data_IF_245284841804
#
_entry.id   IF_245284841804
#
_cell.length_a   1.000
_cell.length_b   1.000
_cell.length_c   1.000
_cell.angle_alpha   90.00
_cell.angle_beta   90.00
_cell.angle_gamma   90.00
#
_symmetry.space_group_name_H-M   'P 1'
#
loop_
_entity.id
_entity.type
_entity.pdbx_description
1 polymer ?
#
# COMPACT_ATOMS: atom_id res chain seq x y z
N UNK A 1 -8.12 2.78 19.83
CA UNK A 1 -6.74 3.49 19.10
C UNK A 1 -5.65 4.08 20.47
N UNK A 2 -4.32 4.16 19.91
CA UNK A 2 -3.71 4.89 20.69
C UNK A 2 -3.07 6.37 20.50
N UNK A 3 -3.97 6.93 21.05
CA UNK A 3 -3.47 8.57 21.25
C UNK A 3 -2.24 8.72 22.43
N UNK A 4 -1.42 9.54 21.09
CA UNK A 4 -0.38 10.36 22.17
C UNK A 4 -0.78 11.72 22.82
N UNK A 5 -0.73 11.95 23.77
CA UNK A 5 -0.94 13.35 24.64
C UNK A 5 -0.11 14.42 25.16
N UNK A 6 1.34 13.64 24.74
CA UNK A 6 2.52 14.61 25.02
C UNK A 6 2.89 16.16 24.85
N UNK A 7 2.51 16.58 24.02
CA UNK A 7 2.48 17.74 23.35
C UNK A 7 0.77 18.83 23.43
N UNK A 8 -0.01 18.79 25.04
CA UNK A 8 -0.82 19.63 24.71
C UNK A 8 -0.99 20.88 24.40
N UNK A 9 -1.80 21.59 23.86
CA UNK A 9 -1.48 22.74 23.09
C UNK A 9 -1.35 23.71 24.32
N UNK A 10 -0.60 25.19 23.36
CA UNK A 10 -0.92 26.38 24.16
C UNK A 10 -1.88 27.00 25.15
N UNK A 11 -2.31 27.36 26.28
CA UNK A 11 -4.01 27.49 26.53
C UNK A 11 -4.23 29.06 25.65
N UNK A 12 -3.13 29.71 25.12
CA UNK A 12 -3.67 30.82 24.25
C UNK A 12 -4.09 30.43 22.78
N UNK A 13 -4.29 29.28 22.85
CA UNK A 13 -4.91 28.77 21.20
C UNK A 13 -6.04 28.41 21.57
N UNK A 14 -6.58 27.73 22.41
CA UNK A 14 -7.62 27.88 22.23
C UNK A 14 -8.50 28.29 23.97
N UNK A 15 -9.90 27.73 23.65
CA UNK A 15 -10.66 27.81 24.53
C UNK A 15 -11.44 27.24 25.86
N UNK A 16 -10.72 27.12 27.06
CA UNK A 16 -11.39 26.44 27.92
C UNK A 16 -12.95 25.95 27.89
N UNK A 17 -13.62 25.06 27.60
CA UNK A 17 -14.79 24.52 27.72
C UNK A 17 -15.42 24.96 26.43
N UNK A 18 -16.55 24.24 26.13
CA UNK A 18 -17.75 24.71 25.12
C UNK A 18 -18.89 25.19 25.40
N UNK A 19 -19.66 26.12 24.63
CA UNK A 19 -20.57 27.30 24.66
C UNK A 19 -21.45 26.31 24.09
N UNK A 20 -21.22 25.12 23.45
CA UNK A 20 -22.09 24.44 22.12
C UNK A 20 -21.93 22.62 22.39
N UNK A 21 -22.80 21.87 21.86
CA UNK A 21 -22.68 20.12 22.36
C UNK A 21 -21.85 20.31 21.21
N UNK A 22 -21.28 19.14 20.87
CA UNK A 22 -20.70 18.44 19.76
C UNK A 22 -21.28 18.13 18.80
N UNK A 23 -21.34 18.39 17.80
CA UNK A 23 -22.83 18.05 16.31
C UNK A 23 -21.47 17.23 15.30
N UNK A 24 -20.71 17.92 14.75
CA UNK A 24 -20.03 17.84 14.04
C UNK A 24 -18.05 17.22 13.67
N UNK A 25 -17.70 16.59 13.11
CA UNK A 25 -16.09 16.55 12.93
C UNK A 25 -15.88 16.95 11.55
N UNK A 26 -14.74 18.30 11.63
CA UNK A 26 -14.34 18.62 11.03
C UNK A 26 -12.57 18.28 10.37
N UNK A 27 -12.46 17.92 8.60
CA UNK A 27 -11.16 17.06 8.35
C UNK A 27 -10.89 18.36 7.87
N UNK A 28 -9.16 18.53 8.33
CA UNK A 28 -8.76 19.46 7.81
C UNK A 28 -7.25 19.05 7.17
N UNK A 29 -6.54 19.63 6.82
CA UNK A 29 -4.85 19.36 6.47
C UNK A 29 -3.80 20.04 6.66
N UNK A 30 -2.81 19.67 7.23
CA UNK A 30 -1.79 20.92 7.82
C UNK A 30 -1.34 21.57 7.30
N UNK A 31 -1.52 21.54 5.87
CA UNK A 31 -1.04 22.41 4.44
C UNK A 31 0.41 22.64 4.65
N UNK A 32 1.57 21.98 5.35
CA UNK A 32 2.81 22.00 5.72
C UNK A 32 3.19 19.99 5.46
N UNK A 33 4.46 20.46 5.29
CA UNK A 33 5.06 18.16 5.20
C UNK A 33 5.64 18.23 6.93
N UNK A 34 5.51 19.01 7.83
CA UNK A 34 5.56 18.74 8.98
C UNK A 34 4.87 17.37 9.74
N UNK A 35 5.31 16.81 10.45
CA UNK A 35 4.93 15.31 11.09
C UNK A 35 3.93 15.78 11.83
N UNK A 36 2.85 14.40 12.36
CA UNK A 36 1.49 15.03 13.77
C UNK A 36 2.68 15.51 14.81
N UNK A 37 3.78 14.86 15.43
CA UNK A 37 4.55 15.39 16.43
C UNK A 37 5.50 17.07 16.48
N UNK A 38 5.27 17.08 15.08
CA UNK A 38 6.12 18.61 15.14
C UNK A 38 4.70 19.74 15.06
N UNK A 39 3.90 19.11 14.45
CA UNK A 39 2.76 20.08 14.62
C UNK A 39 2.05 20.06 16.20
N UNK A 40 1.83 19.20 16.86
CA UNK A 40 1.88 19.50 18.24
C UNK A 40 2.53 19.86 19.39
N UNK A 41 4.14 19.91 18.78
CA UNK A 41 4.54 20.47 19.14
C UNK A 41 5.06 21.83 19.39
N UNK A 42 4.83 22.28 18.20
CA UNK A 42 4.24 23.61 17.67
C UNK A 42 3.58 24.45 18.05
N UNK A 43 2.18 24.16 18.55
CA UNK A 43 1.01 24.39 18.99
C UNK A 43 1.17 24.11 20.48
N UNK A 44 2.18 23.57 21.04
CA UNK A 44 2.24 23.41 22.26
C UNK A 44 3.32 24.53 23.01
N UNK A 45 4.21 25.40 21.84
CA UNK A 45 5.09 26.15 22.43
C UNK A 45 4.47 27.21 21.90
N UNK A 46 4.17 27.49 20.73
CA UNK A 46 3.87 28.72 19.82
C UNK A 46 2.19 29.54 20.07
N UNK A 47 1.83 30.52 20.73
CA UNK A 47 0.91 31.55 20.36
C UNK A 47 0.47 31.97 18.83
N UNK A 48 0.11 31.07 18.51
CA UNK A 48 -0.26 31.09 16.80
C UNK A 48 -2.08 31.56 16.32
N UNK A 49 -2.92 31.89 17.68
CA UNK A 49 -4.23 31.70 18.08
C UNK A 49 -5.10 31.13 17.03
N UNK A 50 -4.97 29.71 16.54
CA UNK A 50 -5.16 28.78 15.96
C UNK A 50 -5.23 27.37 16.61
N UNK A 51 -6.00 26.28 16.53
CA UNK A 51 -5.41 25.13 17.28
C UNK A 51 -6.20 23.99 16.42
N UNK A 52 -6.19 23.00 16.51
CA UNK A 52 -7.16 21.18 16.31
C UNK A 52 -7.17 20.58 17.43
N UNK A 53 -7.96 19.37 17.39
CA UNK A 53 -7.92 18.31 18.66
C UNK A 53 -6.84 17.79 18.80
N UNK A 54 -6.98 16.57 17.21
CA UNK A 54 -6.16 16.01 16.34
C UNK A 54 -5.03 16.40 15.43
N UNK A 55 -4.05 15.94 15.48
CA UNK A 55 -3.28 15.48 14.41
C UNK A 55 -2.78 14.26 14.32
N UNK A 56 -3.06 14.04 12.76
CA UNK A 56 -2.51 12.57 12.39
C UNK A 56 -1.47 12.37 11.43
N UNK A 57 -0.42 11.84 11.84
CA UNK A 57 0.79 11.39 11.19
C UNK A 57 1.05 10.66 9.93
N UNK A 58 1.74 10.64 9.39
CA UNK A 58 2.25 10.31 7.87
C UNK A 58 2.72 9.01 8.14
N UNK A 59 2.86 8.38 6.83
CA UNK A 59 3.92 6.87 6.93
C UNK A 59 5.33 7.28 7.86
N UNK A 60 5.91 7.81 8.22
CA UNK A 60 7.13 8.20 8.41
C UNK A 60 6.80 7.81 9.93
N UNK A 61 5.70 8.19 10.66
CA UNK A 61 5.06 8.10 12.07
C UNK A 61 4.44 6.69 12.44
N UNK A 62 4.27 6.36 10.92
CA UNK A 62 3.22 4.68 11.28
C UNK A 62 1.14 5.25 11.32
N UNK A 63 1.06 6.49 11.32
CA UNK A 63 -0.14 7.52 11.43
C UNK A 63 -0.14 8.07 12.44
N UNK A 64 0.65 8.30 13.41
CA UNK A 64 0.57 8.32 14.64
C UNK A 64 -0.26 9.46 15.23
N UNK A 65 -1.37 9.28 16.14
CA UNK A 65 -2.17 10.05 16.33
C UNK A 65 -1.84 11.22 17.38
N UNK A 66 -1.79 12.52 17.54
CA UNK A 66 -1.78 13.19 18.83
C UNK A 66 -2.88 13.93 19.31
N UNK A 67 -3.37 14.18 20.48
CA UNK A 67 -4.02 14.91 20.87
C UNK A 67 -3.52 16.18 21.48
N UNK A 68 -3.91 17.33 21.17
CA UNK A 68 -3.57 18.13 21.21
C UNK A 68 -4.47 19.37 22.06
N UNK A 69 -5.43 19.61 21.78
CA UNK A 69 -6.60 20.04 22.09
C UNK A 69 -7.50 18.72 22.95
N UNK A 70 -7.92 18.66 24.80
CA UNK A 70 -9.10 17.92 24.71
C UNK A 70 -10.43 18.26 23.77
N UNK A 71 -10.95 17.89 23.57
CA UNK A 71 -12.19 17.74 22.91
C UNK A 71 -13.46 18.26 23.69
N UNK A 72 -13.39 18.36 25.30
CA UNK A 72 -14.53 18.83 26.22
C UNK A 72 -13.84 20.52 26.13
N UNK A 73 -12.77 21.03 25.51
CA UNK A 73 -12.71 22.50 25.35
C UNK A 73 -12.71 22.87 23.75
N UNK A 74 -12.66 24.40 23.58
CA UNK A 74 -12.88 24.53 22.24
C UNK A 74 -11.50 24.87 21.35
N UNK A 75 -11.21 24.28 20.39
CA UNK A 75 -9.94 23.90 19.12
C UNK A 75 -10.48 25.54 18.46
N UNK A 76 -9.46 26.37 17.86
CA UNK A 76 -9.65 27.01 16.84
C UNK A 76 -9.71 26.98 15.67
N UNK A 77 -10.34 26.23 14.91
CA UNK A 77 -9.77 25.50 13.44
C UNK A 77 -11.01 25.78 12.19
N UNK A 78 -12.15 26.34 13.00
CA UNK A 78 -13.37 26.75 12.13
C UNK A 78 -13.40 28.09 11.51
N UNK A 79 -12.43 28.64 11.33
CA UNK A 79 -12.31 30.29 11.03
C UNK A 79 -11.43 30.64 9.10
N UNK A 80 -12.00 31.32 8.96
CA UNK A 80 -11.95 31.65 7.34
C UNK A 80 -12.07 33.30 7.02
N UNK A 81 -11.19 34.09 6.79
CA UNK A 81 -11.70 35.24 6.06
C UNK A 81 -12.57 35.45 4.71
N UNK A 82 -12.90 34.01 4.06
CA UNK A 82 -13.55 34.01 3.32
C UNK A 82 -15.28 33.85 3.83
N UNK A 83 -15.32 33.87 4.72
CA UNK A 83 -16.95 33.68 5.17
C UNK A 83 -17.20 32.46 5.48
N UNK A 84 -18.75 32.23 6.23
CA UNK A 84 -19.39 31.34 6.88
C UNK A 84 -20.32 30.84 5.98
N UNK A 85 -20.34 29.90 5.10
CA UNK A 85 -21.25 29.19 4.62
C UNK A 85 -21.65 28.32 5.06
N UNK A 86 -21.74 27.61 6.19
CA UNK A 86 -22.28 26.40 6.73
C UNK A 86 -22.55 27.09 8.43
N UNK A 87 -23.81 27.84 8.49
CA UNK A 87 -23.83 28.12 9.66
C UNK A 87 -24.09 27.31 10.95
N UNK A 88 -24.24 26.11 10.85
CA UNK A 88 -24.15 25.44 11.91
C UNK A 88 -22.88 24.96 12.54
N UNK A 89 -22.10 24.91 11.75
CA UNK A 89 -20.71 24.07 12.20
C UNK A 89 -19.91 25.59 12.71
N UNK A 90 -19.50 25.40 14.15
CA UNK A 90 -18.25 26.24 14.83
C UNK A 90 -17.35 25.89 15.71
N UNK A 91 -16.24 26.08 15.79
CA UNK A 91 -15.28 25.84 17.03
C UNK A 91 -16.14 25.30 18.26
N UNK A 92 -17.49 25.43 19.23
CA UNK A 92 -18.38 25.49 19.93
C UNK A 92 -18.45 23.79 19.62
N UNK A 93 -19.01 23.84 18.15
CA UNK A 93 -19.82 22.67 18.29
C UNK A 93 -19.18 21.55 16.84
N UNK A 94 -17.94 21.51 16.84
CA UNK A 94 -17.21 20.66 15.78
C UNK A 94 -15.46 20.15 16.79
N UNK A 95 -15.51 19.24 16.55
CA UNK A 95 -13.61 18.75 16.57
C UNK A 95 -13.03 18.73 15.24
N UNK A 96 -12.03 19.11 15.40
CA UNK A 96 -11.34 19.30 14.10
C UNK A 96 -9.98 18.34 14.15
N UNK A 97 -9.62 17.75 12.89
CA UNK A 97 -8.96 16.82 13.11
C UNK A 97 -7.60 17.57 11.87
N UNK A 98 -6.79 17.65 12.11
CA UNK A 98 -5.67 17.83 11.33
C UNK A 98 -4.75 16.94 10.56
N UNK A 99 -4.92 15.94 9.52
CA UNK A 99 -4.43 15.02 8.84
C UNK A 99 -2.66 15.87 8.09
N UNK A 100 -1.80 15.15 7.97
CA UNK A 100 -0.66 15.01 7.99
C UNK A 100 -0.43 15.09 6.49
N UNK A 101 0.33 15.91 5.87
CA UNK A 101 0.37 15.64 4.60
C UNK A 101 1.97 16.03 4.19
N UNK A 102 1.90 15.65 2.23
CA UNK A 102 3.08 15.98 1.61
C UNK A 102 2.90 16.57 0.23
N UNK A 103 3.82 17.03 -0.25
CA UNK A 103 4.15 17.61 -1.93
C UNK A 103 4.44 16.58 -2.59
N UNK A 104 4.04 16.30 -3.65
CA UNK A 104 4.47 15.75 -4.78
C UNK A 104 5.11 16.80 -5.56
N UNK A 105 6.07 15.84 -7.15
CA UNK A 105 7.49 16.95 -7.61
C UNK A 105 6.03 17.93 -8.35
N UNK A 106 4.90 17.76 -8.55
CA UNK A 106 4.20 18.96 -9.29
C UNK A 106 3.47 19.88 -8.19
N UNK A 107 3.69 19.98 -6.79
CA UNK A 107 3.43 20.66 -5.87
C UNK A 107 2.34 20.55 -5.71
N UNK A 108 1.52 19.37 -5.52
CA UNK A 108 0.03 19.16 -5.47
C UNK A 108 0.07 18.47 -4.21
N UNK A 109 -1.41 18.49 -3.27
CA UNK A 109 -1.01 17.94 -1.53
C UNK A 109 -1.68 16.53 -1.84
N UNK A 110 -1.02 15.31 -1.15
CA UNK A 110 -1.65 14.20 -1.19
C UNK A 110 -1.44 13.44 0.15
N UNK A 111 -2.16 12.84 0.54
CA UNK A 111 -2.45 11.88 1.96
C UNK A 111 -1.60 10.66 1.58
N UNK A 112 -0.94 10.15 2.73
CA UNK A 112 -0.36 8.69 2.76
C UNK A 112 -1.80 7.95 3.36
N UNK A 113 -1.53 6.81 2.56
CA UNK A 113 -3.08 5.56 3.34
C UNK A 113 -3.07 5.39 4.63
N UNK A 114 -2.01 5.24 5.51
CA UNK A 114 -2.08 5.07 6.87
C UNK A 114 -2.95 6.24 7.81
N UNK A 115 -2.19 7.29 6.62
CA UNK A 115 -3.08 8.72 7.48
C UNK A 115 -4.41 9.05 7.17
N UNK A 116 -4.59 8.37 6.10
CA UNK A 116 -6.01 8.43 5.81
C UNK A 116 -6.92 7.55 6.40
N UNK A 117 -6.27 6.05 6.51
CA UNK A 117 -6.81 4.75 7.51
C UNK A 117 -6.76 5.53 9.49
N UNK A 118 -6.23 5.83 9.60
CA UNK A 118 -5.64 6.60 10.88
C UNK A 118 -6.97 7.48 11.21
N UNK A 119 -6.88 8.35 10.48
CA UNK A 119 -8.28 9.82 10.43
C UNK A 119 -9.53 8.65 10.19
N UNK A 120 -9.79 7.97 9.29
CA UNK A 120 -11.33 7.22 9.73
C UNK A 120 -11.61 6.74 10.69
N UNK A 121 -10.58 5.60 11.19
CA UNK A 121 -10.38 4.97 12.46
C UNK A 121 -10.31 5.96 13.74
N UNK A 122 -10.08 6.68 13.90
CA UNK A 122 -9.95 7.88 15.24
C UNK A 122 -11.90 8.79 14.75
N UNK A 123 -12.19 9.09 13.61
CA UNK A 123 -12.97 9.86 13.26
C UNK A 123 -14.29 8.82 13.57
N UNK A 124 -14.64 7.33 13.57
CA UNK A 124 -15.36 6.65 13.78
C UNK A 124 -15.61 6.71 15.46
N UNK A 125 -14.35 6.61 16.26
CA UNK A 125 -14.17 6.21 17.35
C UNK A 125 -15.06 8.01 18.21
N UNK A 126 -15.12 8.69 17.61
CA UNK A 126 -15.10 9.96 17.36
C UNK A 126 -17.24 10.00 17.63
N UNK A 127 -17.15 9.69 16.15
CA UNK A 127 -18.43 9.56 16.37
C UNK A 127 -19.56 8.60 17.15
N UNK A 128 -18.74 7.72 17.66
CA UNK A 128 -19.50 6.60 18.23
C UNK A 128 -19.63 7.36 20.00
N UNK A 129 -18.51 8.03 20.11
CA UNK A 129 -18.47 8.70 21.34
C UNK A 129 -19.23 10.09 21.67
N UNK A 130 -19.86 10.89 20.57
CA UNK A 130 -20.30 11.94 20.66
C UNK A 130 -21.53 11.39 19.81
N UNK A 131 -21.89 10.61 19.32
CA UNK A 131 -23.42 10.01 18.42
C UNK A 131 -23.34 11.23 17.54
N UNK A 132 -22.55 11.07 16.73
CA UNK A 132 -21.97 11.90 15.47
C UNK A 132 -22.27 10.78 13.96
N UNK A 133 -23.00 11.36 13.27
CA UNK A 133 -23.21 10.44 11.84
C UNK A 133 -22.21 10.69 10.85
N UNK A 134 -22.37 10.07 9.83
CA UNK A 134 -21.41 10.09 8.60
C UNK A 134 -21.42 11.77 7.97
N UNK A 135 -22.80 12.27 8.44
CA UNK A 135 -23.35 13.35 7.09
C UNK A 135 -23.00 14.79 7.83
N UNK A 136 -22.37 14.71 9.69
CA UNK A 136 -21.91 15.57 10.22
C UNK A 136 -20.10 15.53 10.14
N UNK A 137 -19.74 14.69 9.37
CA UNK A 137 -18.33 14.72 9.03
C UNK A 137 -17.98 15.34 7.94
N UNK A 138 -17.56 16.59 7.87
CA UNK A 138 -17.23 17.43 7.19
C UNK A 138 -16.01 17.92 6.59
N UNK A 139 -15.69 18.50 5.42
CA UNK A 139 -14.48 19.62 5.62
C UNK A 139 -14.61 20.54 5.95
N UNK A 140 -13.60 21.56 6.08
CA UNK A 140 -13.26 23.38 6.70
C UNK A 140 -13.68 23.85 5.34
N UNK A 141 -13.35 23.07 4.12
CA UNK A 141 -14.35 23.53 2.82
C UNK A 141 -15.39 23.58 3.12
N UNK A 142 -16.37 22.35 3.52
CA UNK A 142 -17.93 22.78 3.13
C UNK A 142 -18.21 23.40 4.61
N UNK A 143 -17.54 24.24 5.54
CA UNK A 143 -17.95 25.33 6.27
C UNK A 143 -17.21 27.24 6.12
N UNK A 144 -16.05 26.98 5.12
CA UNK A 144 -16.02 27.77 4.92
C UNK A 144 -15.60 28.84 3.71
N UNK A 145 -15.46 27.13 2.74
CA UNK A 145 -15.14 27.39 1.11
C UNK A 145 -13.73 27.78 1.12
N UNK A 146 -12.84 27.61 2.34
CA UNK A 146 -11.55 27.49 2.48
C UNK A 146 -11.01 25.72 1.82
N UNK A 147 -10.01 26.29 0.47
CA UNK A 147 -9.07 24.87 -0.06
C UNK A 147 -8.52 24.07 0.91
N UNK A 148 -9.51 23.34 2.15
CA UNK A 148 -9.10 22.31 3.16
C UNK A 148 -9.51 21.53 3.65
N UNK A 149 -9.58 20.32 3.39
CA UNK A 149 -8.07 19.69 3.35
C UNK A 149 -8.19 19.65 1.19
N UNK A 150 -6.89 20.26 1.07
CA UNK A 150 -6.61 20.15 -0.25
C UNK A 150 -7.16 18.57 -0.94
N UNK A 151 -6.03 17.95 -0.46
CA UNK A 151 -6.36 16.32 -1.48
C UNK A 151 -7.45 16.10 -1.56
N UNK A 152 -8.91 16.54 0.03
CA UNK A 152 -10.19 15.88 -0.44
C UNK A 152 -10.98 16.85 -1.35
N UNK A 153 -10.29 17.99 -1.65
CA UNK A 153 -11.20 19.54 -1.94
C UNK A 153 -10.75 19.09 -3.61
N UNK A 154 -9.91 18.67 -4.05
CA UNK A 154 -9.27 18.60 -5.48
C UNK A 154 -10.03 17.49 -5.54
N UNK A 155 -10.27 16.51 -4.90
CA UNK A 155 -10.52 15.00 -6.00
C UNK A 155 -11.69 14.45 -4.77
N UNK A 156 -12.79 14.69 -5.29
CA UNK A 156 -14.04 14.37 -5.01
C UNK A 156 -14.47 12.81 -4.55
N UNK A 157 -14.00 11.87 -5.69
CA UNK A 157 -13.59 10.50 -5.52
C UNK A 157 -12.78 10.14 -3.83
N UNK A 158 -11.65 10.61 -4.07
CA UNK A 158 -10.62 10.84 -2.62
C UNK A 158 -11.55 10.85 -1.66
N UNK A 159 -12.87 12.20 -1.70
CA UNK A 159 -13.56 12.47 -0.14
C UNK A 159 -15.05 11.04 -0.12
N UNK A 160 -15.10 10.79 -1.39
CA UNK A 160 -16.26 9.82 -1.11
C UNK A 160 -15.90 8.35 -0.53
N UNK A 161 -14.53 8.07 -1.16
CA UNK A 161 -13.87 6.92 -0.65
C UNK A 161 -13.74 7.08 0.83
N UNK A 162 -13.05 8.03 1.52
CA UNK A 162 -13.39 8.63 3.13
C UNK A 162 -14.76 8.68 3.97
N UNK A 163 -15.80 9.11 2.81
CA UNK A 163 -16.85 9.05 3.67
C UNK A 163 -17.43 7.66 3.66
N UNK A 164 -17.33 6.85 2.75
CA UNK A 164 -17.39 5.66 2.60
C UNK A 164 -17.02 4.64 3.84
N UNK A 165 -15.67 4.78 3.90
CA UNK A 165 -15.05 4.59 5.43
C UNK A 165 -15.87 4.64 6.47
N UNK A 166 -16.15 5.78 6.61
CA UNK A 166 -16.93 5.76 7.97
C UNK A 166 -18.44 5.31 8.07
N UNK A 167 -19.26 5.00 6.90
CA UNK A 167 -20.36 4.59 7.18
C UNK A 167 -20.91 3.47 7.12
N UNK A 168 -19.51 2.19 5.80
CA UNK A 168 -19.37 0.91 6.13
C UNK A 168 -19.55 0.74 7.89
N UNK A 169 -20.62 0.10 8.56
CA UNK A 169 -20.70 -0.48 9.64
C UNK A 169 -19.19 -0.99 9.61
N UNK A 170 -18.59 -1.13 10.33
CA UNK A 170 -17.51 -2.16 10.89
C UNK A 170 -18.48 -3.51 10.99
N UNK A 171 -19.01 -3.48 10.04
CA UNK A 171 -18.56 -5.17 9.47
C UNK A 171 -17.36 -5.51 9.50
N UNK A 172 -16.90 -5.05 10.73
CA UNK A 172 -15.51 -5.47 10.91
C UNK A 172 -14.79 -6.31 10.58
N UNK A 173 -13.96 -5.45 8.87
CA UNK A 173 -13.54 -5.51 7.91
C UNK A 173 -13.92 -7.03 8.08
N UNK A 174 -14.28 -7.82 6.94
CA UNK A 174 -14.62 -9.20 7.27
C UNK A 174 -13.12 -8.93 8.09
N UNK A 175 -12.84 -9.31 9.19
CA UNK A 175 -11.72 -10.23 9.36
C UNK A 175 -12.03 -10.92 8.40
N UNK A 176 -11.54 -11.06 7.24
CA UNK A 176 -11.14 -11.95 6.50
C UNK A 176 -9.75 -12.10 7.33
N UNK A 177 -10.32 -12.52 8.42
CA UNK A 177 -9.71 -13.78 9.18
C UNK A 177 -9.61 -14.82 8.23
N UNK A 178 -8.07 -13.90 7.16
CA UNK A 178 -7.75 -14.51 6.15
C UNK A 178 -7.21 -15.87 7.37
N UNK A 179 -8.02 -16.96 7.06
CA UNK A 179 -7.96 -18.15 7.73
C UNK A 179 -6.83 -18.10 7.49
N UNK A 180 -5.81 -18.66 8.27
CA UNK A 180 -4.33 -18.96 7.88
C UNK A 180 -4.09 -19.93 6.93
N UNK A 181 -5.25 -20.21 6.62
CA UNK A 181 -5.58 -21.64 5.32
C UNK A 181 -5.59 -20.92 3.76
N UNK A 182 -5.87 -20.00 3.70
CA UNK A 182 -6.03 -18.87 2.30
C UNK A 182 -4.83 -18.27 2.26
N UNK A 183 -3.76 -17.87 3.25
CA UNK A 183 -2.17 -17.15 3.22
C UNK A 183 -1.06 -18.17 2.75
N UNK A 184 -0.17 -18.47 2.25
CA UNK A 184 0.66 -19.17 2.75
C UNK A 184 1.75 -18.73 2.13
N UNK A 185 2.77 -18.47 3.37
CA UNK A 185 4.30 -18.06 3.44
C UNK A 185 5.52 -19.22 3.39
N UNK A 186 6.37 -18.99 2.64
CA UNK A 186 7.29 -19.80 2.70
C UNK A 186 8.79 -18.92 3.25
N UNK A 187 9.10 -19.21 3.73
CA UNK A 187 10.68 -18.38 3.98
C UNK A 187 11.69 -19.62 3.27
N UNK A 188 12.67 -19.20 1.72
CA UNK A 188 13.39 -19.83 1.22
C UNK A 188 14.95 -19.25 1.42
N UNK A 189 15.41 -20.37 1.87
CA UNK A 189 16.83 -20.40 1.73
C UNK A 189 17.33 -20.35 0.62
N UNK A 190 18.46 -18.60 0.34
CA UNK A 190 18.67 -19.13 -1.49
C UNK A 190 19.37 -19.81 -2.08
N UNK A 191 20.38 -21.02 -0.90
CA UNK A 191 20.95 -21.79 -1.59
C UNK A 191 20.25 -23.33 -2.32
N UNK A 192 18.89 -23.61 -1.30
CA UNK A 192 18.01 -24.53 -1.49
C UNK A 192 17.40 -24.03 -2.48
N UNK A 193 17.30 -22.81 -3.13
CA UNK A 193 16.62 -22.26 -3.75
C UNK A 193 16.74 -22.33 -5.79
N UNK A 194 16.10 -22.35 -6.57
CA UNK A 194 16.25 -22.73 -8.17
C UNK A 194 15.14 -22.40 -9.06
N UNK A 195 15.48 -21.78 -9.92
CA UNK A 195 14.67 -21.22 -11.27
C UNK A 195 14.78 -22.34 -12.34
N UNK A 196 13.13 -23.16 -12.46
CA UNK A 196 13.62 -23.81 -13.93
C UNK A 196 12.44 -24.16 -14.55
N UNK A 197 13.44 -23.61 -16.10
CA UNK A 197 12.71 -23.62 -17.32
C UNK A 197 11.89 -24.82 -17.99
N UNK A 198 10.66 -24.91 -17.89
CA UNK A 198 10.00 -25.97 -18.01
C UNK A 198 8.96 -26.28 -19.07
N UNK A 199 8.55 -24.88 -19.99
CA UNK A 199 7.27 -25.01 -21.27
C UNK A 199 6.41 -26.47 -20.88
N UNK A 200 5.85 -26.26 -19.71
CA UNK A 200 5.31 -27.74 -19.83
C UNK A 200 3.83 -26.85 -19.25
N UNK A 201 2.46 -28.01 -19.26
CA UNK A 201 1.50 -28.21 -18.42
C UNK A 201 1.68 -28.26 -16.68
N UNK A 202 0.81 -27.24 -16.48
CA UNK A 202 0.54 -27.53 -14.55
C UNK A 202 0.50 -28.64 -14.32
N UNK A 203 -0.11 -29.92 -14.46
CA UNK A 203 -0.39 -31.14 -13.86
C UNK A 203 0.69 -32.17 -14.41
N UNK A 204 1.81 -31.63 -15.26
CA UNK A 204 2.85 -32.11 -15.56
C UNK A 204 4.27 -31.85 -14.74
N UNK A 205 4.32 -30.95 -14.08
CA UNK A 205 5.22 -30.41 -13.13
C UNK A 205 5.80 -31.44 -11.97
N UNK A 206 5.16 -32.33 -11.89
CA UNK A 206 5.73 -33.34 -10.97
C UNK A 206 5.41 -33.18 -9.52
N UNK A 207 6.27 -33.43 -8.36
CA UNK A 207 6.22 -34.03 -6.99
C UNK A 207 7.41 -32.77 -6.42
N UNK A 208 7.31 -32.68 -4.88
CA UNK A 208 8.12 -31.85 -4.76
C UNK A 208 7.98 -30.10 -4.30
N UNK A 209 8.20 -29.39 -3.82
CA UNK A 209 8.04 -28.41 -3.77
C UNK A 209 8.89 -27.38 -4.78
N UNK A 210 6.89 -26.52 -5.14
CA UNK A 210 7.65 -25.62 -6.73
C UNK A 210 6.20 -24.95 -6.57
N UNK A 211 6.47 -23.67 -7.28
CA UNK A 211 5.48 -22.84 -7.60
C UNK A 211 5.61 -22.18 -9.53
N UNK A 212 4.63 -21.84 -9.88
CA UNK A 212 4.65 -21.13 -11.58
C UNK A 212 5.27 -20.33 -10.72
N UNK A 213 6.42 -19.49 -11.52
CA UNK A 213 6.69 -18.50 -11.50
C UNK A 213 7.05 -17.13 -12.47
N UNK A 214 7.92 -17.09 -13.16
CA UNK A 214 7.47 -15.90 -14.49
C UNK A 214 5.89 -15.61 -15.13
N UNK A 215 5.96 -14.80 -15.68
CA UNK A 215 5.04 -14.19 -17.32
C UNK A 215 5.35 -14.98 -18.01
N UNK A 216 4.73 -15.13 -19.31
CA UNK A 216 5.03 -15.52 -20.17
C UNK A 216 4.22 -14.99 -21.60
N UNK A 217 4.60 -15.09 -22.97
CA UNK A 217 3.48 -15.25 -24.02
C UNK A 217 3.29 -16.30 -24.44
N UNK A 218 2.38 -16.43 -25.46
CA UNK A 218 2.09 -17.30 -26.37
C UNK A 218 2.28 -16.78 -27.35
N UNK A 219 2.99 -17.56 -28.58
CA UNK A 219 3.34 -17.56 -30.32
C UNK A 219 1.68 -18.15 -31.10
N UNK A 220 2.09 -18.08 -31.80
CA UNK A 220 0.65 -18.07 -32.49
C UNK A 220 0.93 -19.76 -33.23
N UNK A 221 1.76 -20.33 -32.85
CA UNK A 221 2.35 -21.84 -32.72
C UNK A 221 1.61 -23.03 -31.44
N UNK A 222 1.42 -21.95 -30.45
CA UNK A 222 0.83 -22.68 -29.27
C UNK A 222 2.45 -22.24 -28.02
N UNK A 223 3.33 -22.76 -28.64
CA UNK A 223 5.03 -22.82 -27.85
C UNK A 223 5.01 -21.25 -27.31
N UNK A 224 5.40 -21.14 -25.89
CA UNK A 224 5.60 -20.50 -24.83
C UNK A 224 6.78 -19.17 -24.83
N UNK A 225 6.95 -17.81 -24.82
CA UNK A 225 8.11 -17.67 -24.17
C UNK A 225 8.18 -16.85 -22.96
N UNK A 226 9.18 -16.31 -22.37
CA UNK A 226 9.20 -16.09 -20.98
C UNK A 226 9.19 -14.69 -21.32
N UNK A 227 8.58 -13.75 -20.78
CA UNK A 227 8.55 -12.39 -20.51
C UNK A 227 9.02 -11.52 -19.26
N UNK A 228 9.70 -10.69 -19.81
CA UNK A 228 11.18 -10.12 -18.98
C UNK A 228 12.24 -10.31 -18.67
N UNK A 229 12.93 -10.47 -17.62
CA UNK A 229 13.94 -10.46 -17.13
C UNK A 229 14.16 -12.37 -16.49
N UNK A 230 14.61 -13.40 -17.00
CA UNK A 230 14.48 -14.24 -16.88
C UNK A 230 16.15 -15.46 -16.95
N UNK A 231 16.71 -15.37 -15.27
CA UNK A 231 18.01 -16.44 -15.43
C UNK A 231 17.77 -17.91 -14.75
N UNK A 232 18.19 -18.83 -15.44
CA UNK A 232 18.40 -20.29 -14.44
C UNK A 232 19.82 -20.41 -15.04
N UNK A 233 20.34 -20.97 -13.57
CA UNK A 233 21.86 -21.42 -13.14
C UNK A 233 22.69 -20.83 -14.25
N UNK A 234 22.74 -19.04 -13.76
CA UNK A 234 23.55 -18.33 -14.45
C UNK A 234 23.45 -18.20 -16.23
N UNK A 235 22.23 -18.59 -16.61
CA UNK A 235 21.91 -18.99 -18.02
C UNK A 235 20.95 -17.60 -18.45
N UNK A 236 20.92 -16.97 -18.94
CA UNK A 236 20.29 -15.95 -19.39
C UNK A 236 19.28 -16.46 -20.24
N UNK A 237 17.99 -16.42 -19.79
CA UNK A 237 16.74 -17.49 -20.90
C UNK A 237 16.22 -16.15 -21.72
N UNK A 238 16.20 -15.07 -20.94
CA UNK A 238 15.44 -14.02 -22.11
C UNK A 238 15.85 -12.77 -20.80
N UNK A 239 15.83 -11.22 -21.09
CA UNK A 239 15.96 -10.59 -20.64
C UNK A 239 15.01 -8.95 -21.32
N UNK A 240 14.54 -8.08 -20.44
CA UNK A 240 14.11 -7.24 -21.29
C UNK A 240 14.69 -6.20 -22.74
N UNK A 241 16.00 -6.45 -22.82
CA UNK A 241 16.86 -5.79 -23.76
C UNK A 241 16.87 -6.77 -25.34
N UNK A 242 16.77 -7.94 -24.36
CA UNK A 242 16.78 -9.28 -25.79
C UNK A 242 15.62 -9.46 -26.10
N UNK A 243 14.33 -9.32 -25.45
CA UNK A 243 13.34 -10.07 -25.80
C UNK A 243 12.08 -9.36 -26.87
N UNK A 244 11.67 -9.74 -27.61
CA UNK A 244 11.09 -9.45 -28.52
C UNK A 244 10.32 -7.94 -28.42
N UNK A 245 10.18 -7.21 -29.45
CA UNK A 245 10.08 -6.31 -29.16
C UNK A 245 8.23 -5.73 -29.29
N UNK A 246 7.56 -6.44 -29.85
CA UNK A 246 5.71 -6.54 -29.32
C UNK A 246 5.86 -6.99 -27.89
N UNK A 247 6.47 -7.35 -27.01
CA UNK A 247 6.24 -6.97 -25.61
C UNK A 247 6.04 -6.18 -25.22
N UNK A 248 5.20 -5.76 -24.52
CA UNK A 248 5.28 -4.54 -23.68
C UNK A 248 5.92 -4.28 -22.90
N UNK A 249 7.07 -5.19 -21.78
CA UNK A 249 8.21 -5.04 -21.17
C UNK A 249 9.06 -5.14 -21.93
N UNK A 250 9.22 -5.06 -23.49
CA UNK A 250 10.71 -4.98 -24.01
C UNK A 250 11.25 -3.75 -23.77
N UNK A 251 12.35 -3.73 -23.82
CA UNK A 251 13.44 -2.30 -23.03
C UNK A 251 13.22 -1.66 -21.88
N UNK A 252 12.05 -2.21 -20.98
CA UNK A 252 12.09 -1.28 -20.14
C UNK A 252 12.98 -2.12 -18.54
N UNK A 253 13.39 -0.98 -17.93
CA UNK A 253 14.13 -1.47 -16.89
C UNK A 253 13.04 -2.09 -15.85
N UNK A 254 13.17 -3.38 -15.99
CA UNK A 254 12.22 -4.72 -15.08
C UNK A 254 12.56 -4.60 -13.38
N UNK A 255 11.76 -4.43 -12.25
CA UNK A 255 11.81 -4.98 -11.01
C UNK A 255 12.03 -6.49 -10.85
N UNK A 256 13.44 -6.53 -10.47
CA UNK A 256 13.62 -7.93 -10.30
C UNK A 256 15.00 -8.54 -9.22
N UNK A 257 13.77 -9.90 -8.88
CA UNK A 257 15.10 -10.21 -7.54
C UNK A 257 15.97 -11.58 -8.41
N UNK A 258 16.75 -10.57 -7.69
CA UNK A 258 18.34 -11.51 -8.24
C UNK A 258 18.68 -12.19 -7.37
N UNK A 259 19.20 -13.84 -7.86
CA UNK A 259 20.06 -14.62 -6.69
C UNK A 259 21.64 -14.90 -7.12
N UNK A 260 21.88 -14.21 -6.60
CA UNK A 260 23.66 -14.16 -6.57
C UNK A 260 24.56 -15.58 -6.54
N UNK A 261 25.88 -16.12 -7.34
CA UNK A 261 26.39 -17.32 -6.96
C UNK A 261 27.10 -17.35 -5.76
N UNK A 262 26.80 -16.55 -4.26
CA UNK A 262 26.92 -16.20 -3.07
C UNK A 262 25.99 -16.18 -2.42
N UNK A 263 24.56 -16.19 -2.75
CA UNK A 263 23.39 -17.06 -2.27
C UNK A 263 23.11 -15.59 -1.63
N UNK A 264 23.66 -14.30 -1.97
CA UNK A 264 22.79 -13.00 -1.06
C UNK A 264 21.66 -12.64 -2.36
N UNK A 265 21.07 -12.10 -1.99
CA UNK A 265 19.65 -11.64 -2.82
C UNK A 265 19.04 -10.30 -2.83
N UNK A 266 18.78 -9.71 -3.95
CA UNK A 266 18.71 -8.31 -4.38
C UNK A 266 17.36 -8.55 -4.74
N UNK A 267 16.90 -7.10 -4.88
CA UNK A 267 15.90 -6.42 -6.06
C UNK A 267 16.42 -5.21 -6.79
N UNK A 268 16.73 -5.19 -8.08
CA UNK A 268 16.93 -4.54 -8.63
C UNK A 268 16.36 -3.95 -9.64
N UNK A 269 15.98 -2.81 -10.54
CA UNK A 269 15.81 -2.45 -11.91
C UNK A 269 16.53 -2.52 -13.34
N UNK A 270 16.58 -4.02 -13.88
CA UNK A 270 17.18 -4.64 -14.80
C UNK A 270 16.38 -4.36 -16.31
N UNK A 271 17.51 -3.96 -17.14
CA UNK A 271 17.15 -4.29 -18.63
C UNK A 271 17.66 -4.99 -18.89
N UNK A 272 19.18 -5.41 -18.70
CA UNK A 272 20.11 -5.90 -19.82
C UNK A 272 20.90 -6.96 -18.40
N UNK A 273 20.19 -8.18 -18.69
CA UNK A 273 20.91 -9.31 -17.38
C UNK A 273 22.45 -9.29 -18.09
N UNK A 274 23.26 -9.24 -18.77
CA UNK A 274 24.89 -9.14 -19.09
C UNK A 274 25.59 -8.50 -18.55
N UNK A 275 24.36 -6.85 -17.49
CA UNK A 275 25.05 -6.03 -17.47
C UNK A 275 25.04 -6.43 -15.25
N UNK A 276 24.39 -7.34 -15.13
CA UNK A 276 24.79 -7.61 -13.22
C UNK A 276 25.57 -9.45 -13.51
N UNK A 277 26.67 -8.85 -12.46
CA UNK A 277 28.00 -9.94 -12.38
C UNK A 277 27.20 -10.80 -11.34
N UNK A 278 27.60 -11.64 -12.16
CA UNK A 278 27.52 -13.28 -11.01
C UNK A 278 25.75 -13.34 -10.22
N UNK A 279 25.03 -13.65 -11.17
CA UNK A 279 24.20 -13.65 -11.31
C UNK A 279 24.13 -15.44 -11.31
N UNK A 280 23.35 -16.18 -9.92
CA UNK A 280 22.57 -17.59 -10.25
C UNK A 280 21.45 -17.83 -11.13
N UNK A 281 20.48 -16.92 -10.40
CA UNK A 281 18.86 -16.81 -11.18
C UNK A 281 18.45 -15.50 -10.65
N UNK A 282 18.04 -15.20 -11.94
CA UNK A 282 16.70 -13.47 -11.75
C UNK A 282 15.27 -14.24 -12.21
N UNK A 283 14.43 -13.33 -11.83
CA UNK A 283 13.06 -13.54 -12.40
C UNK A 283 12.33 -11.83 -11.96
N UNK A 284 12.14 -11.48 -13.15
CA UNK A 284 10.91 -9.90 -12.77
C UNK A 284 9.67 -10.23 -12.83
N UNK A 285 9.08 -9.32 -12.63
CA UNK A 285 8.10 -9.95 -12.00
C UNK A 285 6.66 -8.05 -11.69
N UNK A 286 5.55 -8.08 -11.64
CA UNK A 286 5.13 -6.40 -11.59
C UNK A 286 5.37 -6.32 -10.11
N UNK A 287 6.37 -5.00 -10.07
CA UNK A 287 7.08 -4.92 -8.72
C UNK A 287 5.33 -4.26 -7.47
N UNK A 288 5.63 -4.75 -6.66
CA UNK A 288 4.38 -4.39 -5.52
C UNK A 288 4.95 -3.71 -4.43
N UNK A 289 5.57 -4.19 -3.86
CA UNK A 289 6.94 -3.02 -2.62
C UNK A 289 8.16 -3.22 -3.10
N UNK A 290 8.62 -1.76 -2.81
CA UNK A 290 10.15 -1.29 -3.27
C UNK A 290 10.69 -0.71 -2.31
N UNK A 291 11.39 -1.12 -1.74
CA UNK A 291 12.23 -0.27 -0.11
C UNK A 291 11.25 0.29 0.99
N UNK A 292 10.34 -1.32 0.88
CA UNK A 292 9.12 -0.89 2.07
C UNK A 292 7.98 0.19 1.89
N UNK A 293 8.08 0.42 0.36
CA UNK A 293 6.79 1.76 0.12
C UNK A 293 6.20 0.57 -1.31
N UNK A 294 4.60 0.80 -1.12
CA UNK A 294 4.27 0.23 -2.22
C UNK A 294 3.98 1.06 -3.30
N UNK A 295 4.32 0.23 -4.44
CA UNK A 295 4.69 0.76 -6.15
C UNK A 295 3.47 1.36 -6.49
N UNK A 296 3.10 2.57 -6.48
CA UNK A 296 2.15 3.32 -7.92
C UNK A 296 1.78 2.15 -9.01
N UNK A 297 0.68 2.28 -9.53
CA UNK A 297 -0.06 2.25 -10.58
C UNK A 297 0.70 3.15 -12.22
N UNK A 298 1.16 3.87 -11.94
CA UNK A 298 2.18 4.35 -12.87
C UNK A 298 3.23 4.19 -12.86
N UNK A 299 4.03 4.09 -11.62
CA UNK A 299 5.26 3.13 -11.86
C UNK A 299 5.46 1.15 -12.57
N UNK A 300 4.18 0.85 -11.70
CA UNK A 300 4.15 -0.76 -12.61
C UNK A 300 4.02 -0.03 -14.10
N UNK A 301 2.58 0.44 -15.15
CA UNK A 301 2.56 0.65 -16.32
C UNK A 301 4.03 1.43 -16.78
N UNK A 302 5.26 2.21 -16.00
CA UNK A 302 6.33 2.44 -16.85
C UNK A 302 7.24 1.76 -16.96
N UNK A 303 7.09 0.08 -16.18
CA UNK A 303 7.88 -0.82 -16.66
C UNK A 303 7.26 -1.56 -17.55
N UNK A 304 6.13 -1.39 -18.58
CA UNK A 304 5.75 -2.23 -19.23
C UNK A 304 4.19 -2.84 -19.30
N UNK A 305 4.40 -3.33 -17.62
CA UNK A 305 2.80 -3.81 -17.13
C UNK A 305 1.58 -2.88 -17.03
N UNK A 306 0.37 -3.56 -17.56
CA UNK A 306 -1.10 -3.27 -17.82
C UNK A 306 -1.42 -2.56 -16.30
N UNK A 307 -1.18 -3.17 -15.54
CA UNK A 307 -2.08 -3.29 -14.12
C UNK A 307 -3.44 -4.05 -14.34
N UNK A 308 -4.13 -4.47 -14.51
CA UNK A 308 -5.10 -5.48 -14.81
C UNK A 308 -5.29 -6.89 -14.26
N UNK A 309 -3.66 -7.16 -14.37
CA UNK A 309 -2.88 -8.71 -13.95
C UNK A 309 -3.49 -8.56 -12.24
N UNK A 310 -3.86 -7.12 -11.90
CA UNK A 310 -3.99 -7.36 -10.32
C UNK A 310 -5.61 -7.79 -9.54
N UNK A 311 -6.21 -8.21 -10.50
CA UNK A 311 -7.78 -8.67 -10.24
C UNK A 311 -7.69 -9.76 -8.94
N UNK A 312 -8.75 -9.56 -8.44
CA UNK A 312 -9.35 -10.85 -7.79
C UNK A 312 -9.06 -12.39 -8.37
N UNK A 313 -7.86 -13.01 -7.51
CA UNK A 313 -7.48 -14.52 -7.58
C UNK A 313 -6.03 -15.08 -6.90
N UNK A 314 -6.04 -16.39 -7.30
CA UNK A 314 -5.14 -16.44 -6.33
C UNK A 314 -3.68 -16.20 -7.15
N UNK A 315 -2.79 -15.33 -6.25
CA UNK A 315 -1.29 -14.86 -6.65
C UNK A 315 0.04 -15.16 -6.06
N UNK A 316 1.30 -15.20 -6.73
CA UNK A 316 1.97 -15.86 -5.88
C UNK A 316 3.20 -14.49 -6.35
N UNK A 317 3.47 -14.05 -5.18
CA UNK A 317 4.64 -13.09 -4.46
C UNK A 317 6.17 -13.42 -3.90
N UNK A 318 7.22 -12.93 -5.03
CA UNK A 318 8.21 -13.51 -4.52
C UNK A 318 8.91 -12.15 -3.46
N UNK A 319 9.60 -12.30 -2.74
CA UNK A 319 9.93 -10.79 -1.69
C UNK A 319 11.29 -11.09 -1.16
N UNK A 320 11.38 -9.79 -0.35
CA UNK A 320 12.61 -10.11 0.46
C UNK A 320 12.18 -9.72 2.17
N UNK A 321 12.25 -10.22 3.27
CA UNK A 321 12.05 -9.69 4.44
C UNK A 321 13.47 -10.09 5.14
N UNK A 322 14.10 -8.60 6.03
CA UNK A 322 15.32 -8.94 6.83
C UNK A 322 16.43 -9.98 5.72
N UNK A 323 16.33 -9.51 4.59
CA UNK A 323 17.88 -10.39 3.58
C UNK A 323 17.49 -11.70 2.98
N UNK A 324 16.51 -12.01 3.65
CA UNK A 324 15.62 -13.74 3.10
C UNK A 324 14.69 -13.50 2.08
N UNK A 325 14.65 -14.31 1.46
CA UNK A 325 14.20 -14.76 0.35
C UNK A 325 12.48 -15.62 0.87
N UNK A 326 11.45 -14.81 0.42
CA UNK A 326 9.83 -15.12 0.98
C UNK A 326 9.23 -15.28 -0.42
N UNK A 327 8.30 -16.47 -0.65
CA UNK A 327 7.43 -16.64 -1.39
C UNK A 327 6.13 -16.23 -0.66
N UNK A 328 5.08 -16.02 -0.81
CA UNK A 328 3.61 -15.86 -0.15
C UNK A 328 3.13 -16.06 -1.51
N UNK A 329 1.65 -17.12 -1.37
CA UNK A 329 0.38 -17.22 -2.11
C UNK A 329 -0.74 -16.60 -1.57
N UNK A 330 -1.82 -16.09 -2.32
CA UNK A 330 -3.08 -15.51 -1.46
C UNK A 330 -3.82 -15.89 -2.36
N UNK A 331 -5.15 -15.71 -2.34
CA UNK A 331 -6.33 -15.10 -3.44
C UNK A 331 -6.92 -13.87 -2.91
N UNK A 332 -6.10 -12.80 -3.65
CA UNK A 332 -6.26 -11.30 -3.21
C UNK A 332 -6.25 -10.26 -4.50
N UNK A 333 -6.68 -9.40 -4.12
CA UNK A 333 -6.80 -8.51 -5.58
C UNK A 333 -5.55 -6.98 -4.86
N UNK A 334 -5.33 -6.58 -5.91
CA UNK A 334 -4.16 -5.39 -5.52
C UNK A 334 -4.50 -4.50 -4.18
N UNK A 335 -5.20 -4.20 -3.52
CA UNK A 335 -5.15 -3.46 -2.50
C UNK A 335 -5.11 -4.22 -1.71
N UNK A 336 -5.34 -5.64 -1.81
CA UNK A 336 -5.24 -6.72 -0.40
C UNK A 336 -3.89 -7.13 -0.27
N UNK A 337 -3.10 -7.06 -1.34
CA UNK A 337 -2.22 -7.79 -1.96
C UNK A 337 -1.10 -6.57 -1.00
N UNK A 338 -1.22 -5.70 -1.19
CA UNK A 338 -0.18 -4.66 -0.66
C UNK A 338 -0.28 -4.51 0.95
N UNK A 339 -1.16 -4.45 1.15
CA UNK A 339 -1.81 -4.70 2.73
C UNK A 339 -1.13 -6.03 3.36
N UNK A 340 -1.31 -7.27 2.71
CA UNK A 340 -0.06 -8.50 3.04
C UNK A 340 0.49 -8.51 3.42
N UNK A 341 1.97 -8.01 2.44
CA UNK A 341 3.08 -7.93 2.22
C UNK A 341 3.37 -7.17 3.09
N UNK A 342 2.75 -5.81 3.54
CA UNK A 342 3.42 -4.69 4.53
C UNK A 342 3.21 -5.55 6.11
N UNK A 343 2.28 -5.89 6.46
CA UNK A 343 2.11 -6.85 7.70
C UNK A 343 2.80 -8.25 7.10
N UNK A 344 3.50 -8.49 6.75
CA UNK A 344 4.39 -9.80 6.87
C UNK A 344 5.57 -8.75 6.94
N UNK A 345 5.97 -7.65 7.07
CA UNK A 345 7.38 -7.31 7.08
C UNK A 345 8.49 -7.43 5.59
N UNK A 346 7.40 -7.77 4.28
CA UNK A 346 8.10 -7.30 3.18
C UNK A 346 8.26 -6.78 2.57
N UNK A 347 9.67 -6.24 2.68
CA UNK A 347 10.39 -4.65 2.22
C UNK A 347 10.79 -4.56 0.45
N UNK A 348 10.56 -5.95 -0.03
CA UNK A 348 10.57 -5.38 -1.53
C UNK A 348 9.78 -6.81 -2.19
N UNK A 349 9.08 -6.97 -3.12
CA UNK A 349 8.58 -7.72 -4.03
C UNK A 349 7.98 -7.84 -5.14
N UNK A 350 7.64 -8.58 -5.72
CA UNK A 350 7.14 -9.37 -7.31
C UNK A 350 6.12 -9.62 -6.90
N UNK A 351 5.10 -9.55 -8.21
CA UNK A 351 3.92 -10.27 -7.88
C UNK A 351 4.39 -11.16 -9.48
N UNK A 352 4.50 -12.45 -9.61
CA UNK A 352 4.45 -13.82 -10.05
C UNK A 352 3.22 -13.84 -11.04
N UNK A 353 3.20 -14.94 -11.87
CA UNK A 353 2.41 -14.85 -12.69
C UNK A 353 1.44 -15.59 -11.98
N UNK A 354 -0.11 -15.51 -12.42
CA UNK A 354 -1.15 -15.66 -11.06
C UNK A 354 -2.64 -15.87 -12.44
N UNK A 355 -3.86 -16.39 -11.45
CA UNK A 355 -4.62 -16.20 -11.96
C UNK A 355 -4.64 -17.88 -12.32
N UNK A 356 -5.09 -17.97 -13.72
CA UNK A 356 -5.01 -19.54 -14.34
C UNK A 356 -4.18 -20.18 -14.62
N UNK A 357 -2.96 -19.24 -14.59
CA UNK A 357 -1.48 -20.20 -14.62
C UNK A 357 -1.47 -20.49 -12.75
N UNK A 358 -2.17 -20.41 -11.96
CA UNK A 358 -1.46 -20.50 -10.59
C UNK A 358 -1.30 -21.62 -10.01
N UNK A 359 -0.14 -22.67 -9.96
CA UNK A 359 0.06 -23.69 -8.59
C UNK A 359 1.38 -23.42 -7.67
N UNK A 360 0.55 -23.57 -6.47
CA UNK A 360 1.88 -23.92 -5.59
C UNK A 360 1.62 -25.73 -4.97
N UNK A 361 2.99 -26.23 -4.67
CA UNK A 361 2.86 -27.60 -4.11
C UNK A 361 3.99 -27.58 -2.99
N UNK A 362 3.68 -27.81 -1.64
CA UNK A 362 4.32 -27.57 -0.85
C UNK A 362 3.86 -28.80 0.03
N UNK A 363 4.95 -29.99 -0.10
CA UNK A 363 4.62 -31.43 0.94
C UNK A 363 3.51 -32.00 0.67
N UNK A 364 2.62 -31.39 1.62
CA UNK A 364 1.61 -31.78 2.34
C UNK A 364 0.03 -30.87 1.51
N UNK A 365 0.21 -29.32 1.20
CA UNK A 365 -0.05 -28.47 0.79
C UNK A 365 -0.30 -28.46 -1.08
N UNK A 366 -1.13 -28.56 -1.33
CA UNK A 366 -1.14 -28.13 -2.94
C UNK A 366 -2.46 -26.92 -2.93
N UNK A 367 -2.05 -25.78 -3.97
CA UNK A 367 -3.42 -24.77 -4.75
C UNK A 367 -3.05 -25.11 -6.22
N UNK A 368 -3.98 -25.10 -6.54
CA UNK A 368 -3.74 -24.90 -8.40
C UNK A 368 -5.48 -24.45 -8.49
N UNK A 369 -5.35 -23.20 -9.53
CA UNK A 369 -6.62 -23.20 -10.01
C UNK A 369 -7.13 -24.40 -11.19
N UNK A 370 -8.30 -24.32 -11.63
CA UNK A 370 -8.97 -25.17 -12.32
C UNK A 370 -8.29 -25.42 -13.83
N UNK A 371 -7.66 -24.38 -14.25
CA UNK A 371 -6.79 -24.06 -15.89
C UNK A 371 -5.99 -25.20 -15.58
N UNK A 372 -5.75 -25.93 -16.93
CA UNK A 372 -4.60 -26.80 -17.01
C UNK A 372 -3.54 -26.08 -18.42
N UNK A 373 -3.59 -24.92 -17.78
CA UNK A 373 -2.66 -24.12 -18.67
C UNK A 373 -1.13 -24.24 -18.88
N UNK A 374 -0.46 -24.41 -19.73
CA UNK A 374 0.96 -24.52 -19.76
C UNK A 374 1.67 -23.24 -19.17
N UNK A 375 2.67 -23.48 -18.43
CA UNK A 375 3.84 -22.48 -17.64
C UNK A 375 5.10 -22.67 -18.14
N UNK A 376 6.11 -21.66 -18.42
CA UNK A 376 7.33 -21.53 -18.84
C UNK A 376 8.33 -21.97 -17.77
N UNK A 377 8.14 -21.59 -16.94
CA UNK A 377 9.38 -21.50 -15.80
C UNK A 377 8.28 -21.82 -14.49
N UNK A 378 8.74 -22.43 -13.13
CA UNK A 378 8.43 -22.66 -11.65
C UNK A 378 9.87 -22.37 -11.04
N UNK A 379 9.59 -21.83 -10.00
CA UNK A 379 10.63 -21.95 -8.50
C UNK A 379 10.22 -22.76 -7.90
N UNK A 380 11.68 -23.69 -7.47
CA UNK A 380 11.53 -25.32 -6.95
C UNK A 380 12.42 -24.86 -5.41
N UNK A 381 12.02 -25.53 -4.13
CA UNK A 381 13.06 -25.20 -3.25
C UNK A 381 12.88 -26.63 -2.65
N UNK A 382 14.34 -27.14 -1.77
CA UNK A 382 14.26 -28.14 -1.16
C UNK A 382 13.88 -27.81 0.47
N UNK A 383 13.41 -28.38 1.17
CA UNK A 383 12.20 -28.07 2.78
C UNK A 383 13.76 -28.40 3.77
#
# INVERSE_FOLDING_TARGET
>A
MDINKTYPCDARNYRRGRRDSIRYIVIHYVGATGSARNNAQYYATSNVGASAHFFVGHASEDGAVYQSVDPADCAWHCGSETGKYYSACRNDSAIGIEMCCHKDVGGDWYFDSVTVEKTAELTKELMEQYGIDADHVIRHYDVTHKCCPAPFVNDAGAWADFKQRLTKEETAMPKTVYSLNDVHVQVIDPWNFRLCACDTRKKAVGTGNYFNAGFFAQNADGSTVPVGNLVVDGNIITDAKNQADWLNTARHKLTTIIIHNDNSVEMAQVDDMMTVPGVKHAISGIPIIRGGRAVSMDEIKAEGYFGNECYWTWHGFLGLRAGRLVYVAAETDFGMMVYLLEVLGITDAIKLDGGGSFILHNGDFAVSTPENRRIHNVGIWEG
#
